data_IF_119395463698
#
_entry.id   IF_119395463698
#
_cell.length_a   1.000
_cell.length_b   1.000
_cell.length_c   1.000
_cell.angle_alpha   90.00
_cell.angle_beta   90.00
_cell.angle_gamma   90.00
#
_symmetry.space_group_name_H-M   'P 1'
#
loop_
_entity.id
_entity.type
_entity.pdbx_description
1 polymer ?
#
# COMPACT_ATOMS: atom_id res chain seq x y z
N UNK A 1 1.78 -23.87 -10.99
CA UNK A 1 1.35 -23.13 -9.41
C UNK A 1 0.87 -21.87 -9.66
N UNK A 2 -0.24 -21.25 -8.78
CA UNK A 2 -0.69 -19.92 -8.95
C UNK A 2 0.09 -19.41 -8.16
N UNK A 3 0.02 -17.93 -8.42
CA UNK A 3 0.61 -16.84 -7.71
C UNK A 3 0.62 -16.54 -6.62
N UNK A 4 -1.11 -16.80 -6.01
CA UNK A 4 -1.55 -16.86 -4.89
C UNK A 4 -1.11 -18.18 -3.92
N UNK A 5 -0.84 -19.27 -4.32
CA UNK A 5 -0.12 -19.95 -3.42
C UNK A 5 1.66 -20.38 -3.30
N UNK A 6 2.21 -19.27 -4.19
CA UNK A 6 3.50 -19.07 -3.56
C UNK A 6 3.05 -17.78 -2.84
N UNK A 7 2.63 -16.75 -2.26
CA UNK A 7 2.23 -15.87 -1.84
C UNK A 7 2.26 -16.39 -0.50
N UNK A 8 0.54 -17.05 -0.24
CA UNK A 8 0.70 -18.24 1.11
C UNK A 8 1.55 -18.75 1.34
N UNK A 9 2.78 -19.88 0.36
CA UNK A 9 3.79 -20.38 1.39
C UNK A 9 5.05 -19.48 2.11
N UNK A 10 5.24 -17.97 1.03
CA UNK A 10 6.01 -17.31 1.54
C UNK A 10 5.61 -16.30 2.86
N UNK A 11 4.61 -16.12 3.00
CA UNK A 11 4.23 -15.62 4.04
C UNK A 11 4.19 -16.78 5.58
N UNK A 12 3.96 -17.98 5.16
CA UNK A 12 4.14 -18.81 6.20
C UNK A 12 5.80 -19.24 6.57
N UNK A 13 6.24 -19.34 5.41
CA UNK A 13 7.73 -19.31 5.68
C UNK A 13 8.62 -18.29 6.81
N UNK A 14 7.90 -16.77 7.00
CA UNK A 14 7.96 -15.72 7.51
C UNK A 14 7.67 -15.36 8.53
N UNK A 15 6.35 -15.62 8.78
CA UNK A 15 5.40 -15.73 9.94
C UNK A 15 4.81 -16.84 10.86
N UNK A 16 5.53 -18.29 10.14
CA UNK A 16 4.95 -19.35 10.47
C UNK A 16 3.44 -19.50 10.65
N UNK A 17 2.74 -19.06 9.86
CA UNK A 17 1.40 -18.48 9.63
C UNK A 17 0.83 -18.83 8.14
N UNK A 18 -0.30 -18.68 8.28
CA UNK A 18 -1.45 -18.85 6.90
C UNK A 18 -1.81 -17.43 6.95
N UNK A 19 -1.96 -16.80 5.77
CA UNK A 19 -2.58 -14.93 5.74
C UNK A 19 -3.91 -15.33 5.60
N UNK A 20 -4.69 -14.04 5.86
CA UNK A 20 -6.32 -14.03 6.07
C UNK A 20 -6.77 -13.77 4.60
N UNK A 21 -5.70 -11.88 3.83
CA UNK A 21 -6.27 -11.81 3.37
C UNK A 21 -4.85 -11.40 1.91
N UNK A 22 -5.16 -11.46 0.80
CA UNK A 22 -4.42 -11.13 -0.29
C UNK A 22 -4.79 -9.93 -1.17
N UNK A 23 -4.69 -8.76 -1.32
CA UNK A 23 -5.27 -7.93 -2.35
C UNK A 23 -3.78 -7.52 -3.51
N UNK A 24 -3.85 -7.07 -4.52
CA UNK A 24 -2.97 -6.04 -5.13
C UNK A 24 -3.43 -5.10 -6.29
N UNK A 25 -2.83 -4.57 -6.62
CA UNK A 25 -2.34 -2.71 -7.11
C UNK A 25 -1.84 -2.71 -8.05
N UNK A 26 -1.86 -2.75 -9.71
CA UNK A 26 -1.22 -2.19 -10.63
C UNK A 26 -0.71 -0.96 -10.35
N UNK A 27 0.79 -0.77 -10.79
CA UNK A 27 1.26 0.50 -11.48
C UNK A 27 0.36 1.20 -12.38
N UNK A 28 0.81 2.14 -12.75
CA UNK A 28 0.11 2.46 -13.89
C UNK A 28 0.97 3.80 -15.06
N UNK A 29 0.91 3.96 -15.90
CA UNK A 29 1.71 4.65 -17.32
C UNK A 29 0.60 5.78 -17.56
N UNK A 30 1.51 6.75 -17.30
CA UNK A 30 0.48 8.29 -17.88
C UNK A 30 1.18 8.24 -19.32
N UNK A 31 -0.06 8.12 -20.64
CA UNK A 31 -0.54 8.27 -22.00
C UNK A 31 -0.07 9.78 -22.25
N UNK A 32 -1.09 10.67 -21.47
CA UNK A 32 -1.09 12.50 -22.28
C UNK A 32 -1.68 12.96 -20.58
N UNK A 33 -1.38 13.60 -20.50
CA UNK A 33 -1.68 15.10 -19.70
C UNK A 33 -1.29 15.66 -18.65
N UNK A 34 0.87 15.05 -18.27
CA UNK A 34 1.43 15.70 -17.75
C UNK A 34 1.21 16.79 -17.26
N UNK A 35 0.94 16.92 -15.92
CA UNK A 35 1.15 17.92 -15.35
C UNK A 35 0.11 19.34 -15.31
N UNK A 36 -0.74 18.15 -15.44
CA UNK A 36 -2.38 18.91 -15.80
C UNK A 36 -3.60 18.34 -14.34
N UNK A 37 -2.92 17.56 -14.10
CA UNK A 37 -4.25 17.11 -12.95
C UNK A 37 -4.23 18.31 -11.66
N UNK A 38 -2.87 18.53 -11.13
CA UNK A 38 -2.99 19.05 -9.95
C UNK A 38 -3.74 20.74 -10.41
N UNK A 39 -3.80 21.13 -11.43
CA UNK A 39 -4.25 22.23 -12.10
C UNK A 39 -5.44 22.21 -12.97
N UNK A 40 -6.67 20.88 -12.47
CA UNK A 40 -8.01 21.29 -12.56
C UNK A 40 -8.10 20.40 -14.34
N UNK A 41 -6.83 20.00 -14.91
CA UNK A 41 -6.80 19.75 -16.17
C UNK A 41 -7.21 17.96 -16.03
N UNK A 42 -7.13 18.00 -17.74
CA UNK A 42 -7.52 16.48 -17.78
C UNK A 42 -6.03 15.39 -18.40
N UNK A 43 -6.35 14.20 -17.75
CA UNK A 43 -5.02 13.51 -18.00
C UNK A 43 -5.59 11.91 -18.57
N UNK A 44 -4.81 11.56 -19.37
CA UNK A 44 -5.33 10.07 -20.04
C UNK A 44 -4.13 8.89 -19.31
N UNK A 45 -4.56 7.64 -18.64
CA UNK A 45 -3.61 6.95 -17.96
C UNK A 45 -4.09 5.87 -18.14
N UNK A 46 -2.95 4.80 -18.09
CA UNK A 46 -3.87 3.33 -17.87
C UNK A 46 -2.80 2.52 -17.15
N UNK A 47 -3.29 1.55 -16.02
CA UNK A 47 -2.78 0.33 -15.59
C UNK A 47 -1.90 -1.15 -16.24
N UNK A 48 -0.34 -0.61 -16.00
CA UNK A 48 0.15 -1.63 -16.26
C UNK A 48 -0.12 -2.65 -15.87
N UNK A 49 0.84 -3.95 -16.59
CA UNK A 49 0.65 -5.47 -16.25
C UNK A 49 1.84 -5.96 -15.57
N UNK A 50 2.06 -4.68 -13.99
CA UNK A 50 3.04 -4.97 -13.24
C UNK A 50 2.14 -4.04 -11.57
N UNK A 51 2.50 -5.25 -10.84
CA UNK A 51 1.56 -5.23 -9.81
C UNK A 51 2.83 -5.50 -8.55
N UNK A 52 2.19 -4.16 -7.93
CA UNK A 52 2.38 -4.35 -6.07
C UNK A 52 0.96 -5.15 -5.07
N UNK A 53 1.04 -6.68 -4.13
CA UNK A 53 0.38 -7.65 -3.94
C UNK A 53 0.91 -7.23 -2.51
N UNK A 54 -0.16 -7.22 -1.74
CA UNK A 54 -0.17 -6.50 -0.05
C UNK A 54 -1.04 -8.07 0.90
N UNK A 55 0.22 -8.97 1.67
CA UNK A 55 -0.52 -10.52 2.06
C UNK A 55 -0.70 -10.09 3.47
N UNK A 56 -1.64 -10.09 3.82
CA UNK A 56 -2.44 -9.46 5.61
C UNK A 56 -2.76 -10.49 6.37
N UNK A 57 -2.28 -10.69 7.61
CA UNK A 57 -2.70 -11.30 8.81
C UNK A 57 -3.27 -10.88 10.01
N UNK A 58 -4.37 -10.76 10.55
CA UNK A 58 -5.00 -9.91 11.55
C UNK A 58 -4.00 -11.06 13.27
N UNK A 59 -3.18 -9.87 14.04
CA UNK A 59 -2.66 -10.24 14.92
C UNK A 59 -3.33 -9.86 16.48
N UNK A 60 -3.46 -10.51 17.65
CA UNK A 60 -3.79 -10.11 18.64
C UNK A 60 -3.57 -8.63 19.71
N UNK A 61 -2.06 -8.45 19.35
CA UNK A 61 -1.72 -7.66 19.37
C UNK A 61 -1.29 -6.78 18.87
N UNK A 62 -0.52 -5.25 19.19
CA UNK A 62 -0.53 -4.12 18.99
C UNK A 62 0.57 -3.56 18.08
N UNK A 63 1.30 -5.28 17.70
CA UNK A 63 2.68 -5.02 16.74
C UNK A 63 1.72 -5.00 15.00
N UNK A 64 2.67 -4.20 13.68
CA UNK A 64 2.68 -4.29 12.99
C UNK A 64 4.03 -4.93 12.39
N UNK A 65 4.17 -6.24 11.58
CA UNK A 65 5.52 -6.85 11.47
C UNK A 65 5.42 -7.39 9.93
N UNK A 66 6.54 -6.05 9.43
CA UNK A 66 6.08 -5.78 7.63
C UNK A 66 7.02 -6.33 7.23
N UNK A 67 7.12 -7.30 6.36
CA UNK A 67 8.41 -8.11 5.10
C UNK A 67 7.79 -7.59 4.21
N UNK A 68 8.91 -6.97 3.07
CA UNK A 68 9.40 -6.76 1.56
C UNK A 68 9.97 -7.43 1.39
N UNK A 69 9.45 -8.44 -0.22
CA UNK A 69 10.84 -9.24 -0.76
C UNK A 69 11.74 -8.21 -1.63
N UNK A 70 11.66 -7.42 -1.50
CA UNK A 70 12.09 -6.09 -2.23
C UNK A 70 13.30 -4.88 -1.53
N UNK A 71 12.67 -4.96 -0.19
CA UNK A 71 13.64 -4.06 0.12
C UNK A 71 13.66 -4.62 2.42
N UNK A 72 13.42 -5.63 2.28
CA UNK A 72 13.71 -6.59 3.92
C UNK A 72 14.60 -8.17 3.41
N UNK A 73 15.28 -7.90 4.27
CA UNK A 73 15.72 -9.48 5.38
C UNK A 73 15.16 -10.20 6.29
N UNK A 74 15.10 -9.40 6.64
CA UNK A 74 13.59 -9.55 8.43
C UNK A 74 12.90 -8.57 7.94
N UNK A 75 11.58 -8.91 8.98
CA UNK A 75 10.76 -8.16 9.40
C UNK A 75 10.94 -7.30 10.11
N UNK A 76 10.56 -6.13 9.67
CA UNK A 76 10.64 -4.55 10.75
C UNK A 76 9.46 -4.86 11.72
N UNK A 77 9.82 -4.19 12.75
CA UNK A 77 8.34 -4.01 13.28
C UNK A 77 8.25 -2.58 14.21
N UNK A 78 7.02 -2.36 14.08
CA UNK A 78 6.35 -0.90 14.65
C UNK A 78 5.51 -1.01 15.42
N UNK A 79 4.60 -0.40 16.79
CA UNK A 79 3.54 -0.19 17.42
C UNK A 79 2.73 0.47 16.32
N UNK A 80 1.21 -0.08 16.39
CA UNK A 80 0.26 0.42 16.04
C UNK A 80 -0.12 2.23 16.43
N UNK A 81 -0.06 2.23 17.67
CA UNK A 81 -0.10 3.60 18.69
C UNK A 81 1.69 4.29 18.58
N UNK A 82 2.17 3.61 17.97
CA UNK A 82 3.86 4.52 18.27
C UNK A 82 4.45 4.81 16.20
N UNK A 83 3.77 5.18 15.18
CA UNK A 83 4.20 5.37 14.26
C UNK A 83 4.86 6.76 13.76
N UNK A 84 6.30 6.73 14.37
CA UNK A 84 6.90 8.13 14.17
C UNK A 84 7.75 7.67 12.47
N UNK A 85 7.84 9.27 12.08
CA UNK A 85 8.44 9.09 10.61
C UNK A 85 9.81 8.44 11.08
N UNK A 86 10.10 7.76 10.30
CA UNK A 86 11.11 6.72 9.33
C UNK A 86 12.74 8.06 8.79
N UNK A 87 13.82 7.62 8.29
CA UNK A 87 14.44 8.30 7.56
C UNK A 87 13.92 8.62 6.20
N UNK A 88 14.52 10.11 5.52
CA UNK A 88 13.67 9.95 4.74
C UNK A 88 13.80 8.94 3.29
N UNK A 89 13.07 8.77 2.66
CA UNK A 89 13.24 7.74 1.44
C UNK A 89 12.64 6.56 2.04
N UNK A 90 12.61 6.12 3.46
CA UNK A 90 12.24 4.99 4.36
C UNK A 90 10.86 4.26 3.77
N UNK A 91 10.62 3.15 2.84
CA UNK A 91 9.41 3.20 2.25
C UNK A 91 8.45 2.47 3.19
N UNK A 92 9.04 2.28 4.81
CA UNK A 92 8.05 2.02 5.60
C UNK A 92 7.52 3.05 6.03
N UNK A 93 7.21 3.96 6.04
CA UNK A 93 6.44 5.57 5.76
C UNK A 93 5.45 5.60 5.33
N UNK A 94 5.28 4.48 3.83
CA UNK A 94 4.14 4.58 3.00
C UNK A 94 3.07 3.64 3.90
N UNK A 95 3.73 2.24 4.46
CA UNK A 95 3.26 1.50 5.41
C UNK A 95 1.92 2.29 6.35
N UNK A 96 3.17 3.05 6.87
CA UNK A 96 2.79 3.94 8.50
C UNK A 96 1.95 5.21 8.03
N UNK A 97 1.81 5.64 6.90
CA UNK A 97 1.23 6.64 6.54
C UNK A 97 -0.50 5.78 5.68
N UNK A 98 -0.39 4.82 5.19
CA UNK A 98 -1.81 4.19 5.29
C UNK A 98 -2.56 3.91 6.44
N UNK A 99 -1.80 3.29 7.40
CA UNK A 99 -2.59 2.89 8.75
C UNK A 99 -3.27 4.29 9.16
N UNK A 100 -2.33 4.93 9.63
CA UNK A 100 -2.95 6.54 10.17
C UNK A 100 -3.98 6.70 9.37
N UNK A 101 -4.31 6.67 8.20
CA UNK A 101 -5.38 6.84 7.54
C UNK A 101 -6.50 5.99 7.56
N UNK A 102 -6.14 4.90 7.40
CA UNK A 102 -7.45 3.82 8.06
C UNK A 102 -7.83 3.64 9.30
N UNK A 103 -6.97 4.19 10.35
CA UNK A 103 -7.35 4.55 11.82
C UNK A 103 -8.29 5.70 11.44
N UNK A 104 -8.62 6.25 10.96
CA UNK A 104 -9.33 7.90 10.85
C UNK A 104 -11.02 6.80 10.48
N UNK A 105 -10.80 5.90 10.04
CA UNK A 105 -12.48 5.45 9.39
C UNK A 105 -12.77 4.08 10.34
N UNK A 106 -11.52 3.14 11.16
CA UNK A 106 -12.26 2.19 11.31
C UNK A 106 -10.97 1.93 12.64
N UNK A 107 -11.60 1.12 13.14
CA UNK A 107 -10.48 0.24 14.50
C UNK A 107 -9.99 -1.14 13.28
N UNK A 108 -8.75 -1.06 13.85
CA UNK A 108 -7.76 -1.74 13.25
C UNK A 108 -6.67 -2.16 14.53
N UNK A 109 -6.07 -3.84 14.54
CA UNK A 109 -5.25 -4.26 15.55
C UNK A 109 -3.68 -4.70 14.75
N UNK A 110 -2.81 -5.05 15.49
CA UNK A 110 -1.52 -5.43 15.24
C UNK A 110 -1.73 -6.40 13.94
N UNK A 111 -1.14 -6.68 13.14
CA UNK A 111 -1.30 -7.35 12.05
C UNK A 111 0.14 -7.63 11.43
N UNK A 112 0.57 -8.68 10.33
CA UNK A 112 1.78 -9.08 9.88
C UNK A 112 1.76 -8.71 7.84
N UNK A 113 2.17 -8.15 7.96
CA UNK A 113 1.86 -7.61 6.30
C UNK A 113 3.37 -8.06 5.70
N UNK A 114 3.30 -8.46 4.52
CA UNK A 114 3.96 -9.29 3.18
C UNK A 114 3.40 -8.08 1.74
N UNK A 115 4.65 -7.71 1.69
CA UNK A 115 4.59 -6.76 0.42
C UNK A 115 5.36 -7.58 -0.52
N UNK A 116 5.12 -7.77 -2.09
CA UNK A 116 5.90 -7.65 -2.99
C UNK A 116 5.41 -6.90 -4.22
N UNK A 117 6.04 -7.14 -4.60
CA UNK A 117 6.01 -5.90 -6.19
C UNK A 117 7.32 -6.59 -7.33
N UNK A 118 6.27 -6.12 -8.47
CA UNK A 118 7.21 -6.43 -9.71
C UNK A 118 7.08 -4.83 -10.08
N UNK A 119 6.51 -3.82 -9.67
CA UNK A 119 6.47 -2.77 -10.38
C UNK A 119 7.72 -1.51 -10.22
N UNK A 120 8.38 -1.00 -10.98
CA UNK A 120 9.36 -0.39 -11.58
C UNK A 120 9.45 0.89 -10.01
N UNK A 121 10.31 0.69 -8.91
CA UNK A 121 10.51 1.84 -7.97
C UNK A 121 11.11 3.10 -8.59
N UNK A 122 11.44 3.26 -10.11
CA UNK A 122 12.44 4.50 -10.56
C UNK A 122 11.25 5.10 -11.98
N UNK A 123 10.47 4.59 -12.30
CA UNK A 123 9.93 4.65 -13.53
C UNK A 123 8.32 5.83 -14.06
N UNK A 124 8.83 6.72 -13.10
CA UNK A 124 7.48 7.00 -12.97
C UNK A 124 5.97 6.37 -13.38
N UNK A 125 6.03 5.21 -12.90
CA UNK A 125 5.06 4.55 -12.69
C UNK A 125 4.03 4.02 -11.57
N UNK A 126 4.59 4.92 -10.86
CA UNK A 126 3.02 5.15 -9.84
C UNK A 126 3.56 3.38 -8.82
N UNK A 127 4.88 3.77 -8.30
CA UNK A 127 5.17 2.55 -7.61
C UNK A 127 4.32 3.04 -6.20
N UNK A 128 4.22 3.72 -5.62
CA UNK A 128 3.90 4.24 -4.42
C UNK A 128 2.43 4.01 -4.36
N UNK A 129 1.97 4.72 -5.48
CA UNK A 129 0.12 4.04 -5.41
C UNK A 129 -0.15 3.01 -4.99
N UNK A 130 0.19 2.17 -6.21
CA UNK A 130 -0.15 0.82 -6.33
C UNK A 130 0.64 0.26 -4.51
N UNK A 131 1.25 0.65 -4.41
CA UNK A 131 1.60 -0.27 -2.72
C UNK A 131 0.76 0.61 -1.85
N UNK A 132 0.44 1.83 -1.96
CA UNK A 132 -0.77 2.16 -0.93
C UNK A 132 -2.36 1.57 -1.31
N UNK A 133 -2.46 1.81 -2.68
CA UNK A 133 -3.77 0.76 -2.83
C UNK A 133 -3.97 -0.36 -2.51
N UNK A 134 -2.75 -1.46 -2.98
CA UNK A 134 -2.90 -2.67 -2.26
C UNK A 134 -2.77 -3.54 -0.54
N UNK A 135 -2.13 -2.06 0.01
CA UNK A 135 -2.51 -2.29 1.18
C UNK A 135 -3.52 -1.68 1.80
N UNK A 136 -4.08 -0.63 1.25
CA UNK A 136 -5.29 -0.31 1.82
C UNK A 136 -6.55 -1.04 1.36
N UNK A 137 -6.36 -1.84 0.67
CA UNK A 137 -7.38 -2.80 0.12
C UNK A 137 -7.47 -3.73 1.24
N UNK A 138 -6.13 -4.32 1.23
CA UNK A 138 -5.66 -5.78 2.23
C UNK A 138 -6.60 -5.63 4.00
N UNK A 139 -5.90 -4.12 4.12
CA UNK A 139 -6.50 -3.99 5.40
C UNK A 139 -7.96 -3.33 5.42
N UNK A 140 -8.38 -2.88 4.71
CA UNK A 140 -9.74 -2.49 4.80
C UNK A 140 -10.80 -4.07 5.44
N UNK A 141 -10.10 -4.68 4.10
CA UNK A 141 -11.24 -6.03 3.90
C UNK A 141 -10.45 -6.98 4.69
N UNK A 142 -9.45 -6.80 5.61
CA UNK A 142 -9.14 -8.11 6.83
C UNK A 142 -9.99 -7.15 8.37
N UNK A 143 -10.29 -5.91 8.32
CA UNK A 143 -11.08 -5.46 9.24
C UNK A 143 -12.70 -5.30 9.08
N UNK A 144 -12.85 -5.55 8.12
CA UNK A 144 -14.29 -5.45 7.21
C UNK A 144 -14.61 -4.20 7.19
N UNK A 145 -13.51 -2.78 6.77
CA UNK A 145 -14.77 -1.37 7.17
C UNK A 145 -14.73 -1.11 5.55
N UNK A 146 -15.74 -0.59 5.31
CA UNK A 146 -16.02 -0.45 4.12
C UNK A 146 -15.66 0.68 3.62
N UNK A 147 -15.66 1.17 2.30
CA UNK A 147 -14.88 2.24 2.10
C UNK A 147 -14.89 2.58 0.27
N UNK A 148 -16.38 3.29 -0.32
CA UNK A 148 -15.64 3.44 -1.89
C UNK A 148 -14.48 3.27 -1.98
N UNK A 149 -14.09 3.22 -3.69
CA UNK A 149 -12.79 3.24 -4.28
C UNK A 149 -12.42 4.69 -4.56
N UNK A 150 -13.23 5.39 -4.68
CA UNK A 150 -12.77 6.64 -5.19
C UNK A 150 -12.28 7.57 -3.55
N UNK A 151 -12.75 6.74 -2.42
CA UNK A 151 -12.67 7.05 -0.80
C UNK A 151 -11.19 6.70 -0.54
N UNK A 152 -11.19 5.95 -0.82
CA UNK A 152 -9.86 4.31 -0.90
C UNK A 152 -8.70 5.67 -1.46
N UNK A 153 -8.42 5.84 -2.85
CA UNK A 153 -7.86 6.61 -3.59
C UNK A 153 -7.64 8.19 -3.04
N UNK A 154 -8.30 9.00 -2.64
CA UNK A 154 -8.54 9.95 -2.18
C UNK A 154 -7.49 9.67 -0.28
N UNK A 155 -7.78 8.81 0.31
CA UNK A 155 -6.93 8.04 1.53
C UNK A 155 -5.84 8.03 1.32
N UNK A 156 -5.12 6.98 0.12
CA UNK A 156 -3.92 6.93 -0.23
C UNK A 156 -3.22 8.19 -0.64
N UNK A 157 -3.85 8.59 -1.12
CA UNK A 157 -2.93 10.19 -1.82
C UNK A 157 -2.74 11.02 -0.59
N UNK A 158 -4.05 11.42 0.77
CA UNK A 158 -3.72 11.55 2.11
C UNK A 158 -2.37 11.31 2.91
N UNK A 159 -2.27 9.58 2.43
CA UNK A 159 -1.12 9.12 3.05
C UNK A 159 0.30 9.71 2.99
N UNK A 160 0.16 9.95 1.14
CA UNK A 160 1.57 10.02 0.67
C UNK A 160 1.95 11.58 0.70
N UNK A 161 0.33 12.15 0.76
CA UNK A 161 1.42 13.71 1.03
C UNK A 161 1.53 14.21 2.69
N UNK A 162 1.07 12.97 3.78
CA UNK A 162 1.13 13.17 4.72
C UNK A 162 2.46 13.45 5.49
N UNK A 163 2.83 13.68 6.52
CA UNK A 163 4.42 14.58 7.11
C UNK A 163 5.22 13.55 6.90
N UNK A 164 4.83 12.54 7.15
CA UNK A 164 5.61 10.64 7.62
C UNK A 164 6.31 10.33 5.53
N UNK A 165 5.62 11.02 4.67
CA UNK A 165 5.91 10.61 3.25
C UNK A 165 6.36 12.26 2.58
N UNK A 166 5.60 12.96 3.11
CA UNK A 166 5.67 14.64 2.74
C UNK A 166 5.61 14.55 0.98
N UNK A 167 5.28 13.82 -0.09
CA UNK A 167 5.54 13.95 -1.15
C UNK A 167 4.19 14.47 -1.86
N UNK A 168 4.09 16.36 -2.18
CA UNK A 168 3.39 16.92 -2.68
C UNK A 168 2.56 16.21 -3.99
N UNK A 169 1.14 15.11 -4.19
CA UNK A 169 0.98 14.73 -5.27
C UNK A 169 -0.36 14.50 -5.89
N UNK A 170 -0.93 15.14 -6.81
CA UNK A 170 -2.21 14.79 -7.44
C UNK A 170 -2.95 13.66 -7.08
N UNK A 171 -3.87 13.38 -7.88
CA UNK A 171 -4.72 12.54 -7.15
C UNK A 171 -4.99 10.92 -8.55
N UNK A 172 -4.14 11.89 -9.57
CA UNK A 172 -4.24 10.62 -10.87
C UNK A 172 -3.99 9.71 -10.59
N UNK A 173 -2.54 9.41 -9.95
CA UNK A 173 -1.89 8.21 -9.74
C UNK A 173 -2.70 7.18 -8.90
N UNK A 174 -3.40 7.72 -7.14
CA UNK A 174 -4.45 6.61 -6.66
C UNK A 174 -5.45 6.47 -7.50
N UNK A 175 -5.98 7.73 -8.44
CA UNK A 175 -7.32 7.16 -9.23
C UNK A 175 -7.05 6.25 -10.32
N UNK A 176 -6.20 6.26 -11.22
CA UNK A 176 -5.49 5.35 -12.00
C UNK A 176 -5.19 3.72 -11.64
N UNK A 177 -4.25 3.87 -10.56
CA UNK A 177 -3.99 2.56 -10.01
C UNK A 177 -5.18 1.74 -9.31
N UNK A 178 -6.62 2.40 -9.01
CA UNK A 178 -7.48 2.25 -7.60
C UNK A 178 -8.84 1.90 -8.38
N UNK A 179 -9.13 2.30 -9.52
CA UNK A 179 -10.34 2.44 -10.24
C UNK A 179 -10.46 1.83 -11.42
#
# INVERSE_FOLDING_TARGET
>A
MSKKNQFIKLFSKIYNSTPDIIATAPGRAEIIGNHTDYNSGYALSAAINRNTTAVVKMQNDQKIRVYSTGYSKTPSIFMLDNMQKGEHGDWLNYIKGVLLEVQKVGRISGMDILIDSDVPSSGGVSSSAALELALSTAVLSLFKIELGDIQKAKMCQRAENGELIGIPCGFLDQASSGL
#
